data_IF_363360213435
#
_entry.id   IF_363360213435
#
_cell.length_a   1.000
_cell.length_b   1.000
_cell.length_c   1.000
_cell.angle_alpha   90.00
_cell.angle_beta   90.00
_cell.angle_gamma   90.00
#
_symmetry.space_group_name_H-M   'P 1'
#
loop_
_entity.id
_entity.type
_entity.pdbx_description
1 polymer ?
#
# COMPACT_ATOMS: atom_id res chain seq x y z
N UNK A 1 -1.08 -23.01 -1.74
CA UNK A 1 -1.38 -21.76 -0.68
C UNK A 1 -0.63 -21.14 -0.25
N UNK A 2 -0.24 -19.62 -0.89
CA UNK A 2 0.82 -18.73 -0.97
C UNK A 2 0.51 -18.10 0.43
N UNK A 3 1.00 -18.08 1.40
CA UNK A 3 0.89 -17.04 2.61
C UNK A 3 2.62 -16.64 2.04
N UNK A 4 2.03 -15.08 2.20
CA UNK A 4 2.91 -14.35 1.80
C UNK A 4 3.28 -13.51 2.69
N UNK A 5 4.34 -14.09 3.60
CA UNK A 5 4.91 -13.71 5.43
C UNK A 5 5.34 -12.43 4.86
N UNK A 6 4.54 -11.38 5.26
CA UNK A 6 4.88 -9.96 5.01
C UNK A 6 6.16 -9.67 6.12
N UNK A 7 7.59 -9.00 5.38
CA UNK A 7 9.03 -8.50 6.17
C UNK A 7 8.65 -7.35 6.22
N UNK A 8 9.34 -6.95 7.29
CA UNK A 8 9.18 -5.32 7.17
C UNK A 8 10.15 -4.86 6.12
N UNK A 9 11.18 -5.73 5.23
CA UNK A 9 12.28 -5.33 4.36
C UNK A 9 11.09 -5.20 3.20
N UNK A 10 10.42 -5.89 2.73
CA UNK A 10 9.25 -5.61 2.06
C UNK A 10 8.42 -4.22 1.87
N UNK A 11 8.38 -3.50 3.01
CA UNK A 11 7.80 -2.02 3.03
C UNK A 11 8.51 -1.02 2.51
N UNK A 12 9.94 -0.99 2.36
CA UNK A 12 10.53 -0.13 1.42
C UNK A 12 9.91 -0.13 -0.13
N UNK A 13 10.25 -1.46 -0.56
CA UNK A 13 10.26 -2.32 -2.21
C UNK A 13 8.70 -1.26 -1.93
N UNK A 14 7.29 -1.56 -1.32
CA UNK A 14 5.88 -1.11 -1.26
C UNK A 14 6.07 0.17 -1.61
N UNK A 15 6.62 0.83 -1.10
CA UNK A 15 6.99 2.21 -0.76
C UNK A 15 7.64 2.97 -2.32
N UNK A 16 8.28 2.47 -2.34
CA UNK A 16 8.76 2.61 -3.59
C UNK A 16 8.20 2.56 -4.84
N UNK A 17 7.92 1.27 -5.60
CA UNK A 17 7.38 0.36 -6.53
C UNK A 17 5.92 0.31 -6.33
N UNK A 18 5.00 0.36 -5.26
CA UNK A 18 3.80 0.93 -5.44
C UNK A 18 3.33 1.23 -5.73
N UNK A 19 2.12 1.63 -6.44
CA UNK A 19 0.72 2.13 -6.77
C UNK A 19 0.00 2.87 -5.87
N UNK A 20 -0.14 4.17 -6.07
CA UNK A 20 -1.08 4.70 -5.09
C UNK A 20 -2.67 4.74 -5.23
N UNK A 21 -2.79 3.68 -3.67
CA UNK A 21 -4.01 3.57 -3.55
C UNK A 21 -5.00 4.11 -2.52
N UNK A 22 -4.65 5.67 -2.43
CA UNK A 22 -5.09 6.70 -1.77
C UNK A 22 -6.58 6.45 -1.68
N UNK A 23 -7.47 6.21 -0.92
CA UNK A 23 -8.47 6.14 -0.31
C UNK A 23 -8.98 7.82 0.15
N UNK A 24 -9.21 8.68 -0.87
CA UNK A 24 -9.28 10.25 -0.30
C UNK A 24 -9.15 10.90 0.98
N UNK A 25 -9.29 12.31 1.38
CA UNK A 25 -9.13 13.15 2.41
C UNK A 25 -8.10 12.46 3.34
N UNK A 26 -7.05 11.65 3.28
CA UNK A 26 -6.12 11.68 4.44
C UNK A 26 -5.89 12.61 5.11
N UNK A 27 -5.39 12.96 6.40
CA UNK A 27 -4.33 13.97 6.98
C UNK A 27 -3.21 14.29 6.44
N UNK A 28 -3.28 15.78 6.24
CA UNK A 28 -1.81 16.63 5.51
C UNK A 28 -0.84 15.49 5.97
N UNK A 29 0.35 15.02 4.52
CA UNK A 29 1.84 13.89 4.48
C UNK A 29 1.25 12.62 4.74
N UNK A 30 -0.14 12.12 4.84
CA UNK A 30 -0.22 10.54 4.40
C UNK A 30 0.04 10.15 3.23
N UNK A 31 0.56 8.90 3.37
CA UNK A 31 0.92 8.17 2.31
C UNK A 31 0.62 6.84 2.01
N UNK A 32 -0.27 6.10 1.05
CA UNK A 32 -0.73 5.10 0.78
C UNK A 32 0.05 4.70 -0.84
N UNK A 33 0.99 3.39 0.05
CA UNK A 33 1.19 2.86 -1.26
C UNK A 33 0.87 1.07 -1.42
N UNK A 34 0.43 0.72 -2.62
CA UNK A 34 0.30 -0.61 -2.75
C UNK A 34 0.61 -1.55 -3.40
N UNK A 35 1.27 -2.44 -3.14
CA UNK A 35 1.41 -3.72 -4.32
C UNK A 35 0.44 -4.81 -4.51
N UNK A 36 0.13 -5.14 -5.52
CA UNK A 36 -0.72 -6.55 -5.76
C UNK A 36 0.10 -8.12 -5.86
N UNK A 37 -0.55 -8.89 -5.64
CA UNK A 37 0.68 -10.15 -5.71
C UNK A 37 -0.99 -11.44 -5.99
N UNK A 38 -0.81 -11.43 -7.14
CA UNK A 38 -1.80 -12.39 -7.12
C UNK A 38 -3.69 -11.57 -7.09
N UNK A 39 -4.10 -12.06 -6.40
CA UNK A 39 -5.19 -11.56 -6.03
C UNK A 39 -5.65 -10.83 -4.92
N UNK A 40 -4.55 -10.75 -4.11
CA UNK A 40 -4.41 -9.77 -2.84
C UNK A 40 -3.60 -8.81 -3.52
N UNK A 41 -4.07 -7.61 -2.53
CA UNK A 41 -3.41 -6.23 -2.67
C UNK A 41 -2.42 -5.96 -0.89
N UNK A 42 -1.65 -6.24 -0.90
CA UNK A 42 -0.65 -5.45 0.29
C UNK A 42 -1.09 -4.19 0.23
N UNK A 43 -1.32 -3.54 1.10
CA UNK A 43 -1.21 -1.91 1.30
C UNK A 43 -0.49 -1.54 2.71
N UNK A 44 0.61 -0.28 2.61
CA UNK A 44 1.13 0.39 3.49
C UNK A 44 1.09 1.79 3.25
N UNK A 45 0.54 2.10 4.77
CA UNK A 45 0.31 4.02 5.17
C UNK A 45 1.64 4.27 5.86
N UNK A 46 1.91 5.36 5.56
CA UNK A 46 2.57 6.19 6.41
C UNK A 46 2.71 7.55 6.35
N UNK A 47 2.82 7.95 7.67
CA UNK A 47 2.80 9.45 7.51
C UNK A 47 4.62 9.98 7.25
N UNK A 48 4.57 10.95 6.61
CA UNK A 48 5.50 12.14 6.63
C UNK A 48 5.53 13.10 7.77
N UNK A 49 6.77 13.40 8.41
CA UNK A 49 6.86 14.03 10.04
C UNK A 49 7.63 14.97 9.07
N UNK A 50 8.36 14.87 8.04
CA UNK A 50 9.69 15.60 7.35
C UNK A 50 10.98 15.27 7.59
N UNK A 51 11.21 14.80 8.77
CA UNK A 51 12.33 13.87 8.93
C UNK A 51 12.55 12.70 8.59
N UNK A 52 11.71 11.30 9.20
CA UNK A 52 11.54 10.56 8.84
C UNK A 52 9.81 9.92 8.37
N UNK A 53 9.97 8.93 7.86
CA UNK A 53 8.63 8.15 7.67
C UNK A 53 7.90 7.12 8.59
N UNK A 54 7.13 7.49 9.03
CA UNK A 54 6.32 7.13 10.50
C UNK A 54 5.57 5.61 10.01
N UNK A 55 5.61 4.18 9.72
CA UNK A 55 4.79 3.72 9.44
C UNK A 55 3.11 3.38 10.73
N UNK A 56 2.20 3.45 10.11
CA UNK A 56 0.99 3.97 10.46
C UNK A 56 0.46 2.45 10.98
N UNK A 57 0.15 2.19 9.30
CA UNK A 57 -0.70 0.50 8.92
C UNK A 57 -0.10 0.24 7.91
N UNK A 58 -0.25 -1.44 8.16
CA UNK A 58 -0.11 -2.19 7.15
C UNK A 58 -0.83 -3.53 7.03
N UNK A 59 -1.72 -3.72 6.21
CA UNK A 59 -2.79 -4.76 5.70
C UNK A 59 -3.00 -5.07 4.49
N UNK A 60 -3.97 -6.06 4.69
CA UNK A 60 -4.16 -6.89 3.18
C UNK A 60 -5.46 -7.35 3.01
N UNK A 61 -6.00 -7.05 1.32
CA UNK A 61 -6.93 -7.29 0.87
C UNK A 61 -7.09 -7.83 -0.27
N UNK A 62 -8.47 -8.41 -0.46
CA UNK A 62 -8.87 -8.93 -1.87
C UNK A 62 -9.61 -8.03 -2.38
N UNK A 63 -8.87 -7.60 -4.01
CA UNK A 63 -9.52 -7.57 -4.85
C UNK A 63 -9.97 -8.31 -6.36
N UNK A 64 -11.38 -7.51 -6.66
CA UNK A 64 -11.79 -8.09 -7.99
C UNK A 64 -10.79 -7.52 -9.17
N UNK A 65 -10.84 -8.35 -10.21
CA UNK A 65 -10.02 -7.51 -11.47
C UNK A 65 -10.45 -5.85 -11.73
N UNK A 66 -11.60 -6.32 -11.87
CA UNK A 66 -11.97 -4.57 -11.97
C UNK A 66 -11.66 -3.44 -11.03
N UNK A 67 -11.98 -3.83 -10.02
CA UNK A 67 -11.54 -2.73 -8.70
C UNK A 67 -10.06 -2.90 -8.68
N UNK A 68 -9.09 -3.68 -9.53
CA UNK A 68 -7.85 -3.39 -9.39
C UNK A 68 -7.57 -2.44 -10.85
N UNK A 69 -8.17 -2.60 -11.47
CA UNK A 69 -8.30 -1.48 -12.84
C UNK A 69 -8.38 -0.19 -12.33
N UNK A 70 -9.01 0.00 -11.23
CA UNK A 70 -9.85 1.13 -10.90
C UNK A 70 -8.61 1.47 -9.88
N UNK A 71 -8.19 1.37 -9.21
CA UNK A 71 -7.60 1.82 -8.08
C UNK A 71 -5.53 2.16 -8.91
N UNK A 72 -5.70 1.05 -9.88
CA UNK A 72 -3.75 1.38 -10.84
C UNK A 72 -4.64 2.72 -11.44
N UNK A 73 -5.59 3.42 -12.03
CA UNK A 73 -5.70 4.28 -12.75
C UNK A 73 -5.67 5.56 -12.09
N UNK A 74 -6.00 5.41 -10.71
CA UNK A 74 -5.64 6.91 -9.59
C UNK A 74 -4.29 6.94 -9.66
#
# INVERSE_FOLDING_TARGET
MFDYDLRMDDIPEILEEGFDCSRSKRKKNTFERCVQRGKRIIKVVVVDTGEHLVLTHVGTFTASKKKLQQLKRR
#
